data_IF_591528547018
#
_entry.id   IF_591528547018
#
_cell.length_a   1.000
_cell.length_b   1.000
_cell.length_c   1.000
_cell.angle_alpha   90.00
_cell.angle_beta   90.00
_cell.angle_gamma   90.00
#
_symmetry.space_group_name_H-M   'P 1'
#
loop_
_entity.id
_entity.type
_entity.pdbx_description
1 polymer ?
#
# COMPACT_ATOMS: atom_id res chain seq x y z
N UNK A 1 -23.91 3.74 -2.22
CA UNK A 1 -22.29 3.48 -3.03
C UNK A 1 -22.24 3.75 -4.35
N UNK A 2 -20.94 4.48 -4.61
CA UNK A 2 -20.60 4.71 -6.39
C UNK A 2 -20.00 3.20 -6.93
N UNK A 3 -20.79 2.76 -7.71
CA UNK A 3 -20.53 1.49 -8.23
C UNK A 3 -18.95 1.55 -8.73
N UNK A 4 -17.79 0.61 -8.18
CA UNK A 4 -16.39 0.59 -8.21
C UNK A 4 -16.54 0.05 -10.23
N UNK A 5 -15.21 1.13 -10.81
CA UNK A 5 -14.77 0.66 -11.70
C UNK A 5 -13.83 -0.62 -11.82
N UNK A 6 -14.31 -1.93 -12.93
CA UNK A 6 -13.31 -2.97 -12.97
C UNK A 6 -11.98 -2.49 -13.12
N UNK A 7 -11.28 -3.67 -12.70
CA UNK A 7 -9.67 -3.68 -13.13
C UNK A 7 -8.93 -3.94 -14.32
N UNK A 8 -8.43 -2.81 -15.03
CA UNK A 8 -8.35 -2.97 -16.40
C UNK A 8 -7.95 -4.31 -16.87
N UNK A 9 -8.59 -4.67 -18.44
CA UNK A 9 -8.61 -5.66 -19.25
C UNK A 9 -7.91 -5.32 -20.72
N UNK A 10 -6.77 -5.58 -21.15
CA UNK A 10 -5.84 -6.50 -19.87
C UNK A 10 -5.29 -5.64 -19.22
N UNK A 11 -4.60 -6.32 -18.09
CA UNK A 11 -3.80 -5.68 -17.13
C UNK A 11 -2.88 -4.59 -17.56
N UNK A 12 -2.51 -4.23 -16.61
CA UNK A 12 -1.52 -2.45 -16.58
C UNK A 12 -0.18 -2.94 -15.84
N UNK A 13 0.67 -2.76 -16.03
CA UNK A 13 2.17 -2.60 -14.66
C UNK A 13 3.22 -1.43 -15.35
N UNK A 14 3.42 -0.69 -14.31
CA UNK A 14 4.30 0.09 -14.28
C UNK A 14 5.29 -0.06 -12.92
N UNK A 15 6.17 -1.08 -13.13
CA UNK A 15 7.36 -1.44 -12.23
C UNK A 15 8.22 -0.69 -11.61
N UNK A 16 8.49 0.42 -12.68
CA UNK A 16 9.35 1.02 -11.79
C UNK A 16 8.71 2.15 -10.89
N UNK A 17 7.11 3.10 -11.13
CA UNK A 17 6.55 3.12 -10.51
C UNK A 17 6.30 2.49 -9.02
N UNK A 18 6.12 1.32 -9.23
CA UNK A 18 5.82 0.50 -8.12
C UNK A 18 7.47 0.37 -7.43
N UNK A 19 8.09 0.10 -7.73
CA UNK A 19 9.19 0.10 -7.12
C UNK A 19 9.53 1.80 -6.14
N UNK A 20 9.33 2.68 -6.81
CA UNK A 20 9.46 3.98 -5.82
C UNK A 20 8.45 4.22 -4.93
N UNK A 21 7.23 3.45 -5.13
CA UNK A 21 6.09 3.57 -4.09
C UNK A 21 6.66 2.83 -2.88
N UNK A 22 7.08 1.76 -3.27
CA UNK A 22 7.59 0.80 -2.08
C UNK A 22 8.65 1.18 -1.63
N UNK A 23 9.71 2.31 -2.17
CA UNK A 23 10.62 2.68 -1.15
C UNK A 23 10.33 3.80 0.01
N UNK A 24 9.62 4.70 -0.93
CA UNK A 24 8.51 5.72 -0.14
C UNK A 24 7.84 5.32 0.70
N UNK A 25 7.23 4.40 0.51
CA UNK A 25 6.14 3.69 1.65
C UNK A 25 6.98 3.23 2.89
N UNK A 26 7.92 2.30 2.19
CA UNK A 26 9.23 2.24 3.69
C UNK A 26 9.93 3.10 4.59
N UNK A 27 10.59 4.71 3.78
CA UNK A 27 10.56 5.60 4.57
C UNK A 27 9.78 6.08 5.59
N UNK A 28 8.08 5.81 5.09
CA UNK A 28 6.98 6.22 6.19
C UNK A 28 7.21 5.45 7.03
N UNK A 29 6.93 4.04 6.77
CA UNK A 29 6.79 2.82 7.98
C UNK A 29 8.17 3.28 8.98
N UNK A 30 9.21 4.01 8.68
CA UNK A 30 10.28 4.27 9.84
C UNK A 30 10.30 5.47 10.07
N UNK A 31 9.59 6.26 9.58
CA UNK A 31 9.10 7.48 10.62
C UNK A 31 8.16 7.64 11.06
N UNK A 32 7.25 6.32 10.66
CA UNK A 32 5.77 5.88 12.02
C UNK A 32 6.41 5.43 13.00
N UNK A 33 7.42 4.61 12.82
CA UNK A 33 8.16 3.57 14.29
C UNK A 33 8.91 4.73 14.64
N UNK A 34 9.60 5.29 14.10
CA UNK A 34 10.48 6.65 15.39
C UNK A 34 9.27 7.27 15.91
N UNK A 35 8.06 7.90 15.45
CA UNK A 35 7.17 8.67 16.10
C UNK A 35 6.09 8.27 17.16
N UNK A 36 6.11 6.63 16.71
CA UNK A 36 5.64 5.72 18.06
C UNK A 36 6.37 5.37 19.22
N UNK A 37 8.03 5.32 18.92
CA UNK A 37 9.12 5.55 20.08
C UNK A 37 8.74 7.27 21.00
N UNK A 38 8.66 7.96 20.12
CA UNK A 38 8.99 9.15 20.96
C UNK A 38 7.06 9.54 21.56
N UNK A 39 6.55 8.17 21.26
CA UNK A 39 4.60 8.75 22.17
C UNK A 39 3.97 9.55 21.32
N UNK A 40 4.15 9.77 19.59
CA UNK A 40 3.55 11.26 18.71
C UNK A 40 2.45 10.36 18.09
N UNK A 41 1.91 9.67 18.42
CA UNK A 41 0.70 8.24 17.76
C UNK A 41 -0.33 9.14 16.11
N UNK A 42 -0.15 10.24 16.55
CA UNK A 42 -1.08 11.00 15.61
C UNK A 42 -0.10 11.07 14.06
N UNK A 43 1.03 11.73 14.71
CA UNK A 43 2.17 11.72 13.66
C UNK A 43 2.38 10.21 13.10
N UNK A 44 2.65 9.18 14.02
CA UNK A 44 2.84 7.94 13.69
C UNK A 44 1.94 7.57 12.75
N UNK A 45 0.36 7.46 13.29
CA UNK A 45 -0.60 7.04 12.32
C UNK A 45 -0.80 7.76 10.98
N UNK A 46 -0.68 8.85 11.40
CA UNK A 46 -0.42 9.47 9.44
C UNK A 46 0.37 9.26 8.67
N UNK A 47 1.93 8.48 9.21
CA UNK A 47 2.56 8.18 8.36
C UNK A 47 2.24 6.48 8.07
N UNK A 48 1.93 6.37 8.71
CA UNK A 48 1.27 4.83 8.40
C UNK A 48 0.11 4.76 7.45
N UNK A 49 -0.86 5.48 7.70
CA UNK A 49 -2.12 5.65 6.39
C UNK A 49 -1.47 6.07 5.00
N UNK A 50 0.26 7.01 5.19
CA UNK A 50 0.50 6.87 3.78
C UNK A 50 1.30 5.39 3.64
N UNK A 51 1.85 5.17 4.65
CA UNK A 51 2.59 3.74 4.15
C UNK A 51 1.90 2.88 3.54
N UNK A 52 0.59 2.75 4.05
CA UNK A 52 -0.41 1.74 3.55
C UNK A 52 -1.15 1.97 1.91
N UNK A 53 -1.47 3.26 2.00
CA UNK A 53 -1.50 3.51 0.76
C UNK A 53 -0.58 3.67 -0.52
N UNK A 54 0.82 3.88 -0.04
CA UNK A 54 1.82 3.46 -1.05
C UNK A 54 1.92 2.18 -1.68
N UNK A 55 1.79 1.24 -0.19
CA UNK A 55 2.32 -0.08 -0.45
C UNK A 55 1.18 -0.56 -1.29
N UNK A 56 -0.69 -0.51 -1.32
CA UNK A 56 -1.28 -1.05 -2.00
C UNK A 56 -1.10 -0.57 -3.31
N UNK A 57 -0.97 0.56 -3.61
CA UNK A 57 -0.82 1.56 -4.90
C UNK A 57 0.20 0.81 -5.53
N UNK A 58 1.56 0.66 -5.14
CA UNK A 58 2.52 -0.13 -5.33
C UNK A 58 2.32 -1.68 -5.86
N UNK A 59 1.60 -2.34 -4.80
CA UNK A 59 1.01 -3.23 -5.59
C UNK A 59 0.16 -3.68 -6.75
N UNK A 60 -1.22 -2.89 -6.57
CA UNK A 60 -1.59 -2.87 -8.57
C UNK A 60 -0.47 -2.21 -9.49
N UNK A 61 0.30 -1.27 -9.22
CA UNK A 61 1.13 -1.11 -10.55
C UNK A 61 2.08 -2.19 -10.69
N UNK A 62 1.98 -2.91 -9.65
CA UNK A 62 2.96 -4.17 -10.10
C UNK A 62 2.13 -5.14 -11.07
N UNK A 63 0.80 -5.20 -10.89
CA UNK A 63 -0.17 -6.52 -11.16
C UNK A 63 -1.27 -6.20 -11.88
N UNK A 64 -1.64 -4.62 -11.93
CA UNK A 64 -3.07 -4.93 -12.52
C UNK A 64 -3.26 -3.25 -13.04
N UNK A 65 -2.41 -2.49 -12.54
CA UNK A 65 -2.53 -0.87 -13.15
C UNK A 65 -1.34 -0.34 -13.22
N UNK A 66 -2.10 1.39 -13.88
CA UNK A 66 -0.90 2.04 -14.21
C UNK A 66 -1.01 3.37 -13.23
N UNK A 67 -0.37 4.39 -12.91
CA UNK A 67 -0.41 5.29 -11.96
C UNK A 67 -1.92 6.21 -12.79
N UNK A 68 -2.44 6.74 -13.96
CA UNK A 68 -3.37 7.23 -14.26
C UNK A 68 -4.51 6.82 -14.13
N UNK A 69 -4.82 5.23 -13.76
CA UNK A 69 -5.56 4.64 -13.26
C UNK A 69 -5.52 4.55 -11.61
N UNK A 70 -4.72 4.52 -10.66
CA UNK A 70 -4.83 4.72 -9.80
C UNK A 70 -5.03 6.13 -9.12
N UNK A 71 -4.52 7.06 -9.58
CA UNK A 71 -5.22 8.12 -9.51
C UNK A 71 -6.67 8.77 -9.69
N UNK A 72 -6.68 7.84 -10.69
CA UNK A 72 -8.39 8.03 -11.24
C UNK A 72 -9.40 7.59 -10.45
N UNK A 73 -9.07 6.10 -9.79
CA UNK A 73 -9.94 5.11 -9.34
C UNK A 73 -9.73 5.13 -8.50
N UNK A 74 -8.54 5.18 -7.36
CA UNK A 74 -8.78 5.33 -5.56
C UNK A 74 -8.10 6.58 -5.64
N UNK A 75 -7.51 7.32 -5.64
CA UNK A 75 -7.13 8.60 -5.39
C UNK A 75 -6.16 8.11 -3.85
N UNK A 76 -6.37 9.46 -2.62
CA UNK A 76 -5.94 8.30 -1.49
C UNK A 76 -6.95 7.78 -0.55
N UNK A 77 -8.02 6.92 -1.14
CA UNK A 77 -8.58 6.31 -0.46
C UNK A 77 -8.30 4.63 -0.32
N UNK A 78 -7.80 4.73 1.15
CA UNK A 78 -7.40 3.21 1.59
C UNK A 78 -8.47 2.06 1.66
N UNK A 79 -9.74 2.50 1.88
CA UNK A 79 -10.80 1.44 0.99
C UNK A 79 -10.82 0.59 0.24
N UNK A 80 -10.80 1.79 -1.14
CA UNK A 80 -10.76 1.67 -2.43
C UNK A 80 -9.22 0.82 -2.82
N UNK A 81 -8.40 1.17 -2.34
CA UNK A 81 -6.63 0.84 -2.65
C UNK A 81 -6.79 -0.72 -2.08
N UNK A 82 -6.94 -1.36 -0.51
CA UNK A 82 -7.55 -2.61 -0.39
C UNK A 82 -8.54 -3.29 -1.14
N UNK A 83 -9.31 -2.70 -1.58
CA UNK A 83 -10.56 -3.50 -2.31
C UNK A 83 -9.68 -4.26 -3.60
N UNK A 84 -9.32 -2.80 -4.30
CA UNK A 84 -8.72 -3.46 -5.77
C UNK A 84 -7.39 -3.89 -5.56
N UNK A 85 -6.48 -3.92 -4.62
CA UNK A 85 -5.36 -5.07 -4.17
C UNK A 85 -6.06 -6.76 -3.81
N UNK A 86 -7.02 -6.73 -3.27
CA UNK A 86 -7.64 -7.84 -3.04
C UNK A 86 -8.18 -8.49 -4.26
N UNK A 87 -8.86 -7.82 -5.28
CA UNK A 87 -9.65 -8.11 -6.68
C UNK A 87 -8.08 -8.50 -7.32
N UNK A 88 -7.10 -7.88 -6.83
CA UNK A 88 -5.79 -8.30 -8.24
C UNK A 88 -4.90 -9.48 -7.10
N UNK A 89 -5.67 -10.52 -6.25
CA UNK A 89 -5.17 -11.39 -5.93
C UNK A 89 -4.24 -10.70 -4.34
N UNK A 90 -3.72 -9.94 -3.92
CA UNK A 90 -3.53 -9.45 -2.18
C UNK A 90 -4.08 -10.25 -1.60
N UNK A 91 -3.20 -10.73 -0.80
CA UNK A 91 -3.95 -11.74 0.65
C UNK A 91 -3.46 -10.71 1.66
N UNK A 92 -4.29 -9.85 1.94
CA UNK A 92 -3.70 -8.84 2.95
C UNK A 92 -3.58 -9.33 4.31
N UNK A 93 -2.73 -8.70 5.13
CA UNK A 93 -1.90 -8.83 6.73
C UNK A 93 -3.31 -9.01 7.69
N UNK A 94 -3.57 -9.72 8.72
CA UNK A 94 -4.80 -9.71 9.34
C UNK A 94 -4.98 -8.13 9.94
N UNK A 95 -6.38 -8.10 10.32
CA UNK A 95 -6.64 -7.10 10.80
C UNK A 95 -6.50 -5.31 9.81
N UNK A 96 -5.64 -5.69 8.78
CA UNK A 96 -5.67 -4.21 8.00
C UNK A 96 -6.92 -3.76 7.65
N UNK A 97 -8.69 -4.57 7.60
CA UNK A 97 -9.38 -4.00 7.43
C UNK A 97 -9.58 -3.17 8.63
N UNK A 98 -9.47 -3.71 9.77
CA UNK A 98 -9.70 -2.98 11.00
C UNK A 98 -9.04 -1.82 11.33
N UNK A 99 -7.29 -1.88 10.89
CA UNK A 99 -6.76 -0.50 10.71
C UNK A 99 -7.30 0.59 10.08
N UNK A 100 -7.54 0.26 8.29
CA UNK A 100 -8.25 1.00 7.14
C UNK A 100 -9.77 1.75 7.90
N UNK A 101 -10.28 0.81 8.62
CA UNK A 101 -11.75 1.36 8.76
C UNK A 101 -11.61 2.45 10.04
N UNK A 102 -11.13 2.57 11.43
CA UNK A 102 -10.40 3.57 11.83
C UNK A 102 -9.72 4.81 11.64
N UNK A 103 -8.39 4.42 10.08
CA UNK A 103 -7.67 5.45 9.78
C UNK A 103 -7.88 6.40 8.45
N UNK A 104 -8.98 5.62 7.81
CA UNK A 104 -9.91 5.93 6.71
C UNK A 104 -10.32 7.37 6.61
N UNK A 105 -11.23 6.72 7.58
CA UNK A 105 -12.23 8.70 7.85
C UNK A 105 -11.62 9.56 8.37
N UNK A 106 -10.03 9.79 8.98
CA UNK A 106 -9.42 10.62 9.52
C UNK A 106 -8.67 11.17 8.55
N UNK A 107 -7.80 10.24 8.04
CA UNK A 107 -7.08 10.15 6.98
C UNK A 107 -8.14 11.40 5.81
N UNK A 108 -8.87 10.67 5.12
CA UNK A 108 -9.28 11.53 3.97
C UNK A 108 -10.20 12.61 4.54
N UNK A 109 -10.15 13.49 5.29
CA UNK A 109 -10.72 14.17 5.98
C UNK A 109 -9.64 15.38 5.96
N UNK A 110 -8.65 15.16 5.76
CA UNK A 110 -7.11 15.82 6.76
C UNK A 110 -6.98 16.01 8.01
N UNK A 111 -7.69 14.77 8.58
CA UNK A 111 -8.22 15.00 10.52
C UNK A 111 -6.73 15.06 11.04
N UNK A 112 -5.43 14.76 10.11
CA UNK A 112 -3.99 14.36 10.89
C UNK A 112 -3.42 16.13 10.88
N UNK A 113 -4.10 16.85 9.99
CA UNK A 113 -3.68 18.12 10.30
C UNK A 113 -4.34 19.42 11.28
N UNK A 114 -6.20 19.03 11.19
CA UNK A 114 -7.50 19.55 11.90
C UNK A 114 -7.96 18.86 13.11
N UNK A 115 -7.48 17.88 13.53
CA UNK A 115 -7.70 17.33 15.18
C UNK A 115 -6.27 16.52 15.32
N UNK A 116 -5.31 17.40 15.58
CA UNK A 116 -4.30 17.17 16.33
C UNK A 116 -4.17 16.55 17.88
N UNK A 117 -5.11 16.36 18.65
CA UNK A 117 -5.36 15.91 19.62
C UNK A 117 -6.55 14.74 19.84
N UNK A 118 -6.61 14.35 18.75
CA UNK A 118 -7.47 12.93 18.66
C UNK A 118 -6.82 12.24 19.40
N UNK A 119 -7.53 11.43 20.73
CA UNK A 119 -7.23 9.90 20.89
C UNK A 119 -7.66 9.25 20.02
N UNK A 120 -6.93 7.88 20.10
CA UNK A 120 -6.29 6.76 19.49
C UNK A 120 -7.06 5.61 20.74
N UNK A 121 -7.02 4.50 20.57
CA UNK A 121 -7.33 3.39 21.30
C UNK A 121 -5.62 2.99 21.32
N UNK A 122 -5.04 2.66 22.88
CA UNK A 122 -4.26 2.12 23.34
C UNK A 122 -3.30 1.43 22.42
N UNK A 123 -2.26 1.33 21.98
CA UNK A 123 -1.59 0.06 21.48
C UNK A 123 -2.15 0.68 19.63
N UNK A 124 -2.96 1.32 19.51
CA UNK A 124 -3.07 1.26 17.99
C UNK A 124 -2.03 1.42 17.58
N UNK A 125 -1.49 2.89 17.92
CA UNK A 125 -0.25 2.72 16.47
C UNK A 125 1.01 1.61 16.32
N UNK A 126 0.90 0.95 17.38
CA UNK A 126 1.45 0.11 17.26
C UNK A 126 1.38 -1.32 16.74
N UNK A 127 -0.09 -1.85 16.76
CA UNK A 127 -1.00 -2.09 15.94
C UNK A 127 -0.90 -1.99 14.39
N UNK A 128 -1.15 -0.97 14.15
CA UNK A 128 -0.99 -0.48 12.44
C UNK A 128 0.24 -0.54 11.88
N UNK A 129 1.46 -0.54 12.69
CA UNK A 129 2.87 -0.56 12.63
C UNK A 129 3.27 -1.67 11.97
N UNK A 130 2.69 -2.50 12.74
CA UNK A 130 2.82 -4.39 12.63
C UNK A 130 2.52 -4.57 10.93
N UNK A 131 0.93 -4.12 11.00
CA UNK A 131 0.21 -4.57 9.88
C UNK A 131 0.76 -3.67 8.75
N UNK A 132 1.81 -2.65 9.27
CA UNK A 132 1.93 -1.68 7.40
C UNK A 132 3.57 -2.23 7.35
N UNK A 133 4.48 -3.05 8.43
CA UNK A 133 5.50 -4.01 8.15
C UNK A 133 4.92 -5.35 7.33
N UNK A 134 3.98 -5.98 8.00
CA UNK A 134 3.60 -7.38 7.18
C UNK A 134 3.11 -6.97 5.70
N UNK A 135 2.25 -5.79 5.12
CA UNK A 135 1.89 -5.28 4.16
C UNK A 135 3.41 -5.11 3.29
N UNK A 136 4.36 -4.51 3.45
CA UNK A 136 5.44 -4.28 3.21
C UNK A 136 6.55 -5.29 2.92
N UNK A 137 6.20 -6.42 3.73
CA UNK A 137 6.83 -7.55 3.55
C UNK A 137 5.79 -8.30 2.02
N UNK A 138 5.30 -8.43 2.11
CA UNK A 138 4.11 -9.32 1.40
C UNK A 138 4.62 -8.69 -0.15
N UNK A 139 4.39 -6.76 -0.40
CA UNK A 139 4.34 -5.86 -1.86
C UNK A 139 5.82 -6.31 -2.01
N UNK A 140 6.87 -6.63 -1.05
CA UNK A 140 8.46 -7.21 -1.81
C UNK A 140 8.30 -8.25 -2.37
N UNK A 141 7.74 -9.34 -1.53
CA UNK A 141 8.04 -10.91 -1.96
C UNK A 141 6.95 -10.51 -4.06
N UNK A 142 5.88 -9.77 -3.57
CA UNK A 142 5.62 -10.06 -5.27
C UNK A 142 6.29 -9.15 -6.53
N UNK A 143 6.85 -8.30 -5.60
CA UNK A 143 7.60 -6.68 -6.85
C UNK A 143 8.50 -8.31 -7.38
N UNK A 144 9.49 -9.09 -6.59
CA UNK A 144 10.36 -9.80 -6.40
C UNK A 144 10.01 -10.95 -7.70
N UNK A 145 9.14 -11.39 -7.10
CA UNK A 145 8.73 -12.46 -8.33
C UNK A 145 8.14 -12.30 -9.42
N UNK A 146 7.28 -10.89 -9.93
CA UNK A 146 6.93 -10.18 -11.14
C UNK A 146 8.17 -9.72 -11.86
N UNK A 147 9.79 -10.00 -11.01
CA UNK A 147 10.65 -8.99 -11.77
C UNK A 147 11.43 -10.70 -12.73
N UNK A 148 11.56 -11.72 -12.08
CA UNK A 148 11.92 -12.87 -12.84
C UNK A 148 11.27 -14.19 -13.29
N UNK A 149 9.87 -14.03 -13.79
CA UNK A 149 8.90 -14.13 -14.83
C UNK A 149 8.76 -13.23 -16.12
N UNK A 150 9.37 -12.15 -15.89
CA UNK A 150 9.65 -11.11 -16.72
C UNK A 150 11.43 -11.05 -17.55
N UNK A 151 12.02 -12.20 -17.48
CA UNK A 151 13.46 -12.03 -17.95
C UNK A 151 12.86 -12.89 -19.15
N UNK A 152 13.72 -12.61 -20.40
CA UNK A 152 13.85 -13.87 -21.77
C UNK A 152 14.24 -14.80 -21.36
N UNK A 153 14.02 -16.38 -21.66
CA UNK A 153 14.93 -17.36 -21.22
C UNK A 153 15.81 -17.56 -22.24
N UNK A 154 16.90 -17.92 -21.97
CA UNK A 154 18.12 -18.28 -23.22
C UNK A 154 17.87 -18.83 -23.86
N UNK A 155 18.25 -18.28 -25.27
CA UNK A 155 18.18 -19.08 -26.98
C UNK A 155 18.58 -19.89 -26.46
N UNK A 156 18.57 -20.87 -26.49
CA UNK A 156 18.86 -22.48 -26.78
C UNK A 156 20.08 -22.70 -28.25
N UNK A 157 20.84 -22.43 -28.44
CA UNK A 157 21.41 -22.42 -29.65
C UNK A 157 22.17 -23.47 -29.52
N UNK A 158 21.70 -24.74 -30.72
CA UNK A 158 21.73 -25.76 -31.32
C UNK A 158 23.03 -25.48 -31.74
N UNK A 159 24.06 -26.37 -31.41
CA UNK A 159 25.31 -26.35 -32.41
C UNK A 159 25.28 -27.79 -33.72
N UNK A 160 25.33 -27.14 -35.26
CA UNK A 160 24.94 -28.01 -36.17
C UNK A 160 26.81 -28.80 -35.70
#
# INVERSE_FOLDING_TARGET
MQRLKPLPKPARSDAVLAAVFLENATVKAAAAEWAADQGFDNQALHAIAIAIELLLKSYLLNVATDDVWNRANIGHDLAKALHYSAQAGLVPPSRIEWIISHLHPHFQRGGFQREPSRKWPPGFADDAGEVARQLAQTVRLHQRHGHIDSAPSPEKTTPR
#
